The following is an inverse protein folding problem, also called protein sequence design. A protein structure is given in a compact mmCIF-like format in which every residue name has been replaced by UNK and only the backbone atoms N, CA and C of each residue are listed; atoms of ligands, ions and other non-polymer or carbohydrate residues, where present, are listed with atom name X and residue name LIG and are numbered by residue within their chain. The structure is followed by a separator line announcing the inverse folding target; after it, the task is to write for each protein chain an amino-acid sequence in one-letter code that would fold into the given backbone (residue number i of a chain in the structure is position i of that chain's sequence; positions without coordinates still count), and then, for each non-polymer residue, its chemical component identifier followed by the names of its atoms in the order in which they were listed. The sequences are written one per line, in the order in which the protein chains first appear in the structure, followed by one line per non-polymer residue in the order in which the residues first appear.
data_IF_135244147482
#
_entry.id   IF_135244147482
#
_cell.length_a   1.000
_cell.length_b   1.000
_cell.length_c   1.000
_cell.angle_alpha   90.00
_cell.angle_beta   90.00
_cell.angle_gamma   90.00
#
_symmetry.space_group_name_H-M   'P 1'
#
loop_
_entity.id
_entity.type
_entity.pdbx_description
1 polymer ?
#
# COMPACT_ATOMS: atom_id res chain seq x y z
N UNK A 1 14.56 9.42 11.91
CA UNK A 1 13.31 10.21 11.78
C UNK A 1 12.64 8.61 11.79
N UNK A 2 11.52 8.57 13.31
CA UNK A 2 10.76 7.61 13.56
C UNK A 2 9.58 7.32 12.61
N UNK A 3 9.30 6.07 11.44
CA UNK A 3 8.55 6.53 10.61
C UNK A 3 7.33 5.76 10.64
N UNK A 4 5.81 5.76 10.66
CA UNK A 4 4.97 5.18 10.84
C UNK A 4 4.77 4.94 9.40
N UNK A 5 4.09 3.16 9.20
CA UNK A 5 3.89 2.70 8.10
C UNK A 5 3.26 1.75 7.91
N UNK A 6 1.81 2.13 7.29
CA UNK A 6 1.57 0.73 7.06
C UNK A 6 0.72 0.01 6.42
N UNK A 7 1.22 -1.17 6.26
CA UNK A 7 1.24 -2.08 5.49
C UNK A 7 -0.11 -3.04 5.50
N UNK A 8 -0.93 -2.89 4.00
CA UNK A 8 -2.33 -3.76 3.99
C UNK A 8 -2.11 -4.77 2.93
N UNK A 9 -1.73 -5.84 3.45
CA UNK A 9 -1.95 -6.87 2.65
C UNK A 9 -1.39 -7.17 0.99
N UNK A 10 -0.34 -7.02 0.89
CA UNK A 10 0.62 -7.83 -0.25
C UNK A 10 1.24 -8.85 0.31
N UNK A 11 0.68 -10.09 -0.39
CA UNK A 11 1.89 -11.44 -0.09
C UNK A 11 3.17 -11.65 -0.10
N UNK A 12 3.57 -10.72 0.42
CA UNK A 12 5.02 -11.53 0.81
C UNK A 12 5.05 -12.36 1.78
N UNK A 13 5.83 -13.32 1.16
CA UNK A 13 5.60 -14.59 2.08
C UNK A 13 6.40 -15.19 3.48
N UNK A 14 5.37 -15.73 4.26
CA UNK A 14 5.50 -15.95 5.87
C UNK A 14 6.82 -16.22 6.61
N UNK A 15 7.74 -16.20 6.34
CA UNK A 15 8.70 -16.82 7.03
C UNK A 15 9.65 -15.52 7.55
N UNK A 16 9.66 -14.56 6.57
CA UNK A 16 11.08 -13.32 7.14
C UNK A 16 10.37 -12.02 6.71
N UNK A 17 10.35 -10.87 7.96
CA UNK A 17 10.13 -9.52 7.47
C UNK A 17 11.56 -9.40 6.70
N UNK A 18 11.73 -8.78 5.33
CA UNK A 18 12.98 -8.61 4.97
C UNK A 18 13.27 -7.64 5.82
N UNK A 19 14.54 -7.53 6.07
CA UNK A 19 15.43 -7.33 7.45
C UNK A 19 15.09 -5.57 7.07
N UNK A 20 14.46 -4.95 7.91
CA UNK A 20 14.61 -3.61 7.83
C UNK A 20 16.23 -2.61 8.33
N UNK A 21 16.75 -2.06 7.60
CA UNK A 21 18.32 -1.96 7.36
C UNK A 21 18.40 -1.54 8.77
N UNK A 22 19.91 -1.79 10.04
CA UNK A 22 19.91 -0.88 10.96
C UNK A 22 20.04 0.20 11.10
N UNK A 23 19.40 0.76 12.34
CA UNK A 23 19.22 1.99 12.51
C UNK A 23 18.00 2.73 11.81
N UNK A 24 16.94 2.22 10.75
CA UNK A 24 15.42 2.33 10.53
C UNK A 24 14.87 2.03 11.80
N UNK A 25 14.21 2.53 12.79
CA UNK A 25 13.02 2.23 13.06
C UNK A 25 11.61 2.34 12.66
N UNK A 26 10.76 1.66 12.12
CA UNK A 26 9.21 1.66 11.91
C UNK A 26 8.43 1.31 12.49
N UNK A 27 7.23 1.75 12.92
CA UNK A 27 6.38 1.41 13.56
C UNK A 27 5.47 1.32 12.20
N UNK A 28 4.46 0.26 13.14
CA UNK A 28 3.41 -0.50 12.42
C UNK A 28 2.26 -0.23 12.82
N UNK A 29 1.40 0.55 12.58
CA UNK A 29 -0.19 0.84 12.73
C UNK A 29 -1.62 0.23 12.36
N UNK A 30 -2.32 -0.50 13.07
CA UNK A 30 -2.93 -1.30 12.24
C UNK A 30 -4.70 -0.58 12.72
N UNK A 31 -5.52 -0.92 11.66
CA UNK A 31 -6.94 -0.02 11.53
C UNK A 31 -7.66 -0.20 12.83
N UNK A 32 -7.95 -1.48 13.42
CA UNK A 32 -8.48 -2.20 14.28
C UNK A 32 -7.84 -1.67 15.75
N UNK A 33 -6.80 -0.79 15.72
CA UNK A 33 -7.06 -0.29 17.09
C UNK A 33 -5.39 -0.89 18.01
N UNK A 34 -4.56 -0.70 16.95
CA UNK A 34 -3.07 -1.58 17.91
C UNK A 34 -1.63 0.15 16.35
N UNK A 35 -1.02 0.50 17.64
CA UNK A 35 0.12 0.79 17.15
C UNK A 35 1.43 0.34 18.09
N UNK A 36 2.51 -0.18 16.93
CA UNK A 36 3.37 -1.00 17.02
C UNK A 36 3.21 -2.93 17.08
N UNK A 37 2.40 -3.27 15.96
CA UNK A 37 2.68 -4.46 15.84
C UNK A 37 3.74 -5.25 15.14
N UNK A 38 4.00 -6.69 16.01
CA UNK A 38 4.88 -7.45 16.24
C UNK A 38 4.75 -8.50 15.35
N UNK A 39 5.83 -9.27 15.25
CA UNK A 39 5.75 -10.25 14.27
C UNK A 39 4.66 -10.84 14.87
N UNK A 40 4.90 -12.15 13.49
CA UNK A 40 3.65 -13.25 13.37
C UNK A 40 3.70 -14.44 14.76
N UNK A 41 3.22 -14.48 15.76
CA UNK A 41 3.25 -15.56 17.13
C UNK A 41 4.07 -16.62 16.27
N UNK A 42 4.09 -17.50 17.15
CA UNK A 42 4.72 -18.41 16.99
C UNK A 42 3.68 -19.59 17.16
N UNK A 43 3.65 -21.29 17.10
CA UNK A 43 2.80 -21.74 17.38
C UNK A 43 2.80 -22.18 18.42
N UNK A 44 1.14 -21.93 18.66
CA UNK A 44 1.07 -22.09 20.16
C UNK A 44 0.44 -20.71 21.35
N UNK A 45 1.04 -19.59 20.56
CA UNK A 45 0.95 -18.38 21.44
C UNK A 45 0.42 -17.35 20.45
N UNK A 46 -0.86 -17.98 19.63
CA UNK A 46 -1.75 -17.25 19.00
C UNK A 46 -2.79 -16.61 20.26
N UNK A 47 -3.60 -15.36 19.81
CA UNK A 47 -4.50 -14.87 20.70
C UNK A 47 -5.27 -14.20 19.53
N UNK A 48 -6.68 -14.81 19.83
CA UNK A 48 -7.49 -14.47 19.44
C UNK A 48 -7.89 -13.04 19.13
N UNK A 49 -7.42 -12.41 20.69
CA UNK A 49 -7.97 -10.85 20.18
C UNK A 49 -6.75 -9.76 19.84
N UNK A 50 -5.59 -10.58 19.53
CA UNK A 50 -4.57 -10.05 18.67
C UNK A 50 -4.49 -10.03 17.70
N UNK A 51 -5.12 -9.57 16.32
CA UNK A 51 -5.63 -9.56 14.68
C UNK A 51 -4.83 -8.15 14.33
N UNK A 52 -4.57 -8.32 13.12
CA UNK A 52 -4.29 -7.02 12.42
C UNK A 52 -5.53 -6.84 11.68
N UNK A 53 -5.48 -5.61 10.84
CA UNK A 53 -6.44 -6.02 9.59
C UNK A 53 -7.13 -6.77 8.68
N UNK A 54 -5.85 -7.96 8.26
CA UNK A 54 -6.24 -8.51 7.91
C UNK A 54 -7.10 -9.85 8.34
N UNK A 55 -7.51 -9.80 9.79
CA UNK A 55 -7.25 -10.60 10.12
C UNK A 55 -6.82 -11.75 10.50
N UNK A 56 -5.24 -11.90 10.72
CA UNK A 56 -4.46 -12.85 10.76
C UNK A 56 -4.09 -12.61 12.26
N UNK A 57 -3.86 -13.36 13.30
CA UNK A 57 -2.96 -13.64 14.48
C UNK A 57 -1.80 -12.34 14.39
N UNK A 58 -1.55 -11.99 15.29
CA UNK A 58 -0.29 -10.86 15.86
C UNK A 58 0.51 -11.06 16.83
N UNK A 59 1.71 -10.70 17.15
CA UNK A 59 1.98 -10.35 18.65
C UNK A 59 2.32 -8.67 18.52
N UNK A 60 2.82 -8.78 20.16
CA UNK A 60 3.13 -7.22 20.39
C UNK A 60 4.69 -6.84 20.52
N UNK A 61 5.13 -5.86 20.13
CA UNK A 61 6.13 -4.93 20.70
C UNK A 61 5.78 -4.61 22.23
N UNK A 62 6.96 -4.19 23.33
CA UNK A 62 7.14 -3.42 24.51
C UNK A 62 6.71 -2.16 24.04
N UNK A 63 6.63 -1.50 23.24
CA UNK A 63 6.28 -0.28 22.61
C UNK A 63 4.48 -0.43 22.16
N UNK A 64 4.00 -1.08 22.21
CA UNK A 64 2.72 -1.49 21.79
C UNK A 64 1.62 -0.42 22.49
N UNK A 65 0.73 0.06 21.70
CA UNK A 65 -0.46 0.79 22.64
C UNK A 65 -1.76 0.20 21.51
N UNK A 66 -2.76 0.53 22.23
CA UNK A 66 -4.45 0.40 22.48
C UNK A 66 -5.05 0.93 22.20
N UNK A 67 -5.77 1.09 21.02
CA UNK A 67 -7.21 2.11 21.05
C UNK A 67 -7.81 2.12 20.48
N UNK A 68 -9.33 2.58 20.68
CA UNK A 68 -10.71 2.42 19.85
C UNK A 68 -10.73 2.80 18.62
N UNK A 69 -11.38 2.20 17.04
CA UNK A 69 -11.51 2.50 15.85
C UNK A 69 -11.27 3.96 15.17
N UNK A 70 -12.61 4.57 16.70
CA UNK A 70 -12.52 6.40 16.38
C UNK A 70 -10.96 7.04 16.69
N UNK A 71 -10.46 6.32 17.77
CA UNK A 71 -8.85 7.02 17.76
C UNK A 71 -8.19 6.68 16.37
N UNK A 72 -8.12 5.34 16.08
CA UNK A 72 -7.62 4.73 14.96
C UNK A 72 -7.48 5.56 13.65
N UNK A 73 -8.93 6.10 13.52
CA UNK A 73 -8.83 6.55 12.06
C UNK A 73 -9.01 7.82 12.18
N UNK A 74 -9.09 8.45 13.59
CA UNK A 74 -8.82 10.10 13.67
C UNK A 74 -6.89 10.32 13.62
N UNK A 75 -6.35 9.51 13.86
CA UNK A 75 -4.59 9.18 13.50
C UNK A 75 -4.53 9.23 11.81
N UNK A 76 -5.18 8.07 11.23
CA UNK A 76 -5.22 7.92 10.19
C UNK A 76 -5.76 9.65 9.18
N UNK A 77 -6.61 9.89 9.70
CA UNK A 77 -7.15 11.58 8.94
C UNK A 77 -6.59 12.47 9.22
N UNK A 78 -6.53 12.51 10.25
CA UNK A 78 -5.45 13.44 11.05
C UNK A 78 -4.33 13.76 9.99
N UNK A 79 -3.78 12.98 9.52
CA UNK A 79 -2.16 12.96 9.32
C UNK A 79 -1.19 12.80 10.04
N UNK A 80 -1.65 11.83 11.01
CA UNK A 80 -0.53 11.63 11.91
C UNK A 80 0.67 10.07 11.45
N UNK A 81 0.05 9.44 10.01
CA UNK A 81 0.71 8.43 9.52
C UNK A 81 1.56 8.76 8.84
N UNK A 82 2.53 8.54 8.53
CA UNK A 82 3.76 9.17 7.48
C UNK A 82 3.68 8.31 6.15
N UNK A 83 3.59 7.13 5.63
CA UNK A 83 2.90 6.38 5.04
C UNK A 83 2.00 4.96 4.84
N UNK A 84 1.63 4.97 3.87
CA UNK A 84 0.90 3.52 3.64
C UNK A 84 1.47 3.02 2.40
N UNK A 85 1.31 1.66 1.84
CA UNK A 85 1.35 0.42 1.50
C UNK A 85 0.12 0.54 0.91
N UNK A 86 -0.22 0.26 -0.20
CA UNK A 86 -1.48 -0.42 -0.85
C UNK A 86 -1.35 -1.26 -1.83
N UNK A 87 -1.81 -2.44 -2.16
CA UNK A 87 -2.28 -2.95 -3.37
C UNK A 87 -3.47 -1.95 -4.16
N UNK A 88 -3.22 -2.22 -5.67
CA UNK A 88 -4.17 -1.91 -6.87
C UNK A 88 -4.42 -2.82 -7.68
N UNK A 89 -5.91 -2.40 -8.01
CA UNK A 89 -6.01 -3.20 -9.00
C UNK A 89 -5.99 -2.25 -10.63
N UNK A 90 -6.03 -0.92 -10.80
CA UNK A 90 -5.42 -0.08 -11.66
C UNK A 90 -4.90 1.30 -10.68
N UNK A 91 -4.18 1.46 -11.64
CA UNK A 91 -3.73 3.07 -10.79
C UNK A 91 -3.82 4.32 -12.49
N UNK A 92 -3.97 5.64 -12.32
CA UNK A 92 -4.52 6.02 -13.33
C UNK A 92 -3.03 6.84 -13.42
N UNK A 93 -2.69 7.76 -14.56
CA UNK A 93 -1.61 8.74 -14.89
C UNK A 93 -1.81 9.79 -14.08
N UNK A 94 -2.89 10.49 -13.54
CA UNK A 94 -3.26 11.80 -12.80
C UNK A 94 -2.91 10.93 -11.19
N UNK A 95 -2.80 9.94 -10.50
CA UNK A 95 -2.85 9.24 -9.41
C UNK A 95 -4.07 8.67 -8.95
N UNK A 96 -5.17 8.62 -9.61
CA UNK A 96 -5.85 7.56 -9.07
C UNK A 96 -5.76 6.48 -8.97
N UNK A 97 -6.53 5.92 -7.60
CA UNK A 97 -6.43 4.34 -7.60
C UNK A 97 -7.84 3.42 -7.14
N UNK A 98 -7.56 2.28 -8.11
CA UNK A 98 -8.81 1.68 -7.89
C UNK A 98 -8.89 0.17 -7.16
N UNK A 99 -9.14 -0.17 -6.03
CA UNK A 99 -8.50 -1.18 -5.10
C UNK A 99 -9.51 -2.49 -4.42
N UNK A 100 -10.66 -2.07 -4.67
CA UNK A 100 -11.42 -2.52 -3.49
C UNK A 100 -12.93 -3.44 -4.58
N UNK A 101 -13.12 -3.23 -5.86
CA UNK A 101 -13.98 -3.89 -6.40
C UNK A 101 -13.79 -4.14 -7.67
N UNK A 102 -14.42 -5.00 -8.06
CA UNK A 102 -14.16 -5.12 -9.76
C UNK A 102 -15.83 -5.35 -9.64
N UNK A 103 -16.93 -4.94 -10.48
CA UNK A 103 -18.27 -4.90 -11.28
C UNK A 103 -18.47 -6.26 -10.94
N UNK A 104 -19.44 -7.18 -11.28
CA UNK A 104 -19.78 -8.06 -11.41
C UNK A 104 -18.99 -9.75 -11.17
N UNK A 105 -17.88 -9.30 -10.92
CA UNK A 105 -16.62 -10.61 -9.79
C UNK A 105 -15.91 -10.34 -8.90
N UNK A 106 -15.88 -9.36 -8.03
CA UNK A 106 -15.27 -8.92 -7.11
C UNK A 106 -15.43 -8.12 -6.11
N UNK A 107 -15.99 -8.54 -4.99
CA UNK A 107 -16.77 -7.15 -3.96
C UNK A 107 -16.10 -7.63 -2.72
N UNK A 108 -14.98 -6.73 -2.29
CA UNK A 108 -14.13 -6.63 -0.86
C UNK A 108 -14.68 -6.03 0.17
N UNK A 109 -15.28 -5.12 -0.69
CA UNK A 109 -15.01 -3.78 0.05
C UNK A 109 -14.12 -2.68 0.70
N UNK A 110 -14.47 -1.45 1.12
CA UNK A 110 -13.33 -0.85 0.30
C UNK A 110 -12.59 -0.83 2.21
N UNK A 111 -13.00 -1.10 3.42
CA UNK A 111 -12.74 -1.05 4.63
C UNK A 111 -12.27 0.57 5.45
N UNK A 112 -11.25 0.59 5.53
CA UNK A 112 -10.53 1.88 5.80
C UNK A 112 -9.48 1.88 4.42
N UNK A 113 -9.31 1.48 3.69
CA UNK A 113 -9.04 2.41 2.15
C UNK A 113 -8.91 3.58 1.72
N UNK A 114 -10.57 4.18 2.22
CA UNK A 114 -10.42 5.48 1.33
C UNK A 114 -9.71 6.09 2.87
N UNK A 115 -9.70 5.69 3.80
CA UNK A 115 -9.52 7.15 5.04
C UNK A 115 -8.04 7.19 5.04
N UNK A 116 -7.44 6.24 4.43
CA UNK A 116 -5.75 6.06 4.31
C UNK A 116 -5.19 6.81 3.30
N UNK A 117 -6.11 6.17 2.30
CA UNK A 117 -5.74 7.64 0.66
C UNK A 117 -5.87 9.19 1.36
N UNK A 118 -6.91 9.39 1.81
CA UNK A 118 -7.48 10.70 2.10
C UNK A 118 -6.30 11.57 3.45
N UNK A 119 -5.89 10.43 4.52
CA UNK A 119 -5.21 11.38 5.43
C UNK A 119 -3.66 10.84 5.62
N UNK A 120 -3.33 10.00 4.98
CA UNK A 120 -1.83 9.99 5.28
C UNK A 120 -0.70 10.70 4.11
N UNK A 121 0.22 11.52 4.49
CA UNK A 121 1.07 11.96 3.65
C UNK A 121 1.72 11.70 2.53
N UNK A 122 2.37 10.08 3.24
CA UNK A 122 2.70 9.51 1.23
C UNK A 122 2.21 8.09 1.08
N UNK A 123 1.25 8.28 -0.02
CA UNK A 123 0.47 6.62 -0.45
C UNK A 123 1.84 6.08 -1.48
N UNK A 124 2.05 5.02 -0.73
CA UNK A 124 2.37 4.11 -1.70
C UNK A 124 1.63 2.85 -2.51
N UNK A 125 1.79 2.41 -3.58
CA UNK A 125 1.13 1.51 -4.37
C UNK A 125 2.35 0.39 -4.94
N UNK A 126 1.99 -1.20 -4.19
CA UNK A 126 3.04 -2.12 -4.36
C UNK A 126 1.64 -2.95 -5.36
N UNK A 127 2.27 -3.59 -6.53
CA UNK A 127 1.33 -4.16 -7.64
C UNK A 127 2.43 -5.12 -8.35
N UNK A 128 1.74 -5.99 -9.29
CA UNK A 128 2.10 -6.34 -10.41
C UNK A 128 1.67 -5.52 -11.38
N UNK A 129 2.56 -5.06 -12.42
CA UNK A 129 3.00 -4.04 -13.35
C UNK A 129 1.62 -4.22 -14.41
N UNK A 130 1.50 -6.04 -14.40
CA UNK A 130 0.20 -6.54 -15.46
C UNK A 130 0.04 -7.51 -14.86
N UNK A 131 -1.69 -7.93 -14.90
CA UNK A 131 -2.22 -8.71 -14.41
C UNK A 131 -1.96 -9.61 -15.17
N UNK A 132 -2.78 -11.27 -14.30
CA UNK A 132 -2.39 -12.48 -15.16
C UNK A 132 -3.23 -12.75 -16.17
N UNK A 133 -3.90 -11.87 -16.51
CA UNK A 133 -5.03 -12.06 -17.76
C UNK A 133 -4.41 -10.94 -19.08
N UNK A 134 -3.05 -10.44 -18.79
CA UNK A 134 -2.33 -9.27 -19.82
C UNK A 134 -2.95 -8.24 -19.59
N UNK A 135 -4.04 -7.76 -18.59
CA UNK A 135 -4.44 -6.41 -18.62
C UNK A 135 -3.11 -5.32 -17.78
N UNK A 136 -2.82 -4.14 -18.40
CA UNK A 136 -2.33 -3.23 -18.24
C UNK A 136 -3.06 -2.49 -17.05
N UNK A 137 -1.96 -2.22 -15.71
CA UNK A 137 -2.67 -1.49 -15.01
C UNK A 137 -2.18 -0.37 -14.49
N UNK A 138 -1.44 0.43 -14.82
CA UNK A 138 -1.11 1.70 -14.87
C UNK A 138 -1.80 2.18 -16.41
N UNK A 139 -2.58 2.96 -16.23
CA UNK A 139 -3.72 3.16 -18.00
C UNK A 139 -3.88 4.86 -17.61
N UNK A 140 -4.18 5.34 -18.13
CA UNK A 140 -4.75 7.01 -18.46
C UNK A 140 -5.73 6.88 -17.74
N UNK A 141 -6.48 6.54 -17.00
CA UNK A 141 -7.65 6.27 -16.67
C UNK A 141 -8.18 5.12 -15.62
N UNK A 142 -8.55 5.19 -14.04
CA UNK A 142 -8.94 4.09 -14.17
C UNK A 142 -10.37 3.87 -14.66
N UNK A 143 -10.87 2.57 -14.89
CA UNK A 143 -11.76 1.99 -15.56
C UNK A 143 -13.11 1.37 -14.29
N UNK A 144 -12.19 0.97 -13.02
CA UNK A 144 -12.61 0.36 -12.00
C UNK A 144 -12.75 1.61 -11.45
N UNK A 145 -13.95 1.00 -9.73
CA UNK A 145 -14.36 2.20 -8.85
C UNK A 145 -13.53 2.53 -8.13
N UNK A 146 -13.16 3.92 -8.11
CA UNK A 146 -12.26 4.24 -7.50
C UNK A 146 -12.30 4.20 -5.80
N UNK A 147 -11.16 4.30 -5.20
CA UNK A 147 -10.63 4.77 -3.98
C UNK A 147 -10.40 5.63 -3.47
N UNK A 148 -9.51 6.40 -4.28
CA UNK A 148 -9.55 7.84 -4.02
C UNK A 148 -8.42 8.33 -5.43
N UNK A 149 -8.73 9.93 -5.61
CA UNK A 149 -8.26 10.76 -6.66
C UNK A 149 -7.10 11.48 -6.51
N UNK A 150 -6.45 11.47 -7.48
CA UNK A 150 -4.92 12.34 -7.49
C UNK A 150 -3.97 12.03 -5.79
N UNK A 151 -3.87 10.80 -5.61
CA UNK A 151 -3.56 10.55 -3.78
C UNK A 151 -2.54 9.49 -4.06
N UNK A 152 -1.89 8.77 -5.38
CA UNK A 152 -0.21 7.96 -5.41
C UNK A 152 0.45 8.85 -5.87
N UNK A 153 1.30 8.32 -4.55
CA UNK A 153 2.78 9.24 -4.89
C UNK A 153 3.79 8.12 -5.26
N UNK A 154 3.65 6.89 -5.28
CA UNK A 154 4.74 6.45 -5.90
C UNK A 154 4.43 4.94 -6.49
N UNK A 155 4.44 4.01 -7.61
CA UNK A 155 4.04 3.30 -7.85
C UNK A 155 5.58 2.35 -8.00
N UNK A 156 5.33 1.17 -6.86
CA UNK A 156 6.41 -0.07 -7.21
C UNK A 156 5.71 -1.45 -8.04
N UNK A 157 6.46 -1.38 -8.72
CA UNK A 157 6.33 -2.92 -9.67
C UNK A 157 7.27 -3.66 -9.28
N UNK A 158 6.86 -5.32 -10.26
CA UNK A 158 8.10 -5.97 -10.38
C UNK A 158 9.06 -5.71 -11.94
N UNK A 159 8.95 -4.86 -12.42
CA UNK A 159 9.45 -4.11 -13.20
C UNK A 159 10.12 -2.87 -12.72
N UNK A 160 9.36 -1.71 -12.53
CA UNK A 160 9.82 -0.60 -11.56
C UNK A 160 9.27 0.24 -10.92
N UNK A 161 10.10 1.25 -10.81
CA UNK A 161 9.22 2.59 -9.56
C UNK A 161 9.07 3.27 -10.49
N UNK A 162 7.69 4.12 -10.41
CA UNK A 162 7.75 5.26 -10.57
C UNK A 162 7.35 6.23 -9.58
N UNK A 163 7.67 7.54 -9.49
CA UNK A 163 7.50 8.65 -8.66
C UNK A 163 6.50 9.86 -9.07
N UNK A 164 6.20 10.63 -8.73
CA UNK A 164 5.65 12.09 -9.11
C UNK A 164 5.90 13.07 -7.85
N UNK A 165 6.12 14.11 -7.62
CA UNK A 165 6.91 14.73 -7.02
C UNK A 165 5.61 15.51 -6.22
N UNK A 166 4.19 15.92 -6.19
CA UNK A 166 2.88 16.66 -5.99
C UNK A 166 1.85 15.77 -6.69
N UNK A 167 1.15 15.78 -5.98
CA UNK A 167 -0.79 15.84 -6.87
C UNK A 167 -0.62 16.45 -8.01
N UNK A 168 -1.36 15.98 -9.17
CA UNK A 168 -1.28 16.50 -10.69
C UNK A 168 0.09 16.70 -11.15
N UNK A 169 0.56 16.43 -10.60
CA UNK A 169 1.90 16.07 -11.67
C UNK A 169 2.22 14.92 -12.08
N UNK A 170 2.89 14.92 -12.88
CA UNK A 170 3.26 13.70 -14.00
C UNK A 170 4.08 12.37 -13.23
N UNK A 171 3.78 11.07 -13.58
CA UNK A 171 4.93 10.22 -12.58
C UNK A 171 6.16 10.19 -13.48
N UNK A 172 7.36 10.28 -12.73
CA UNK A 172 8.40 9.72 -13.65
C UNK A 172 9.07 8.25 -13.45
N UNK A 173 9.69 7.91 -14.21
CA UNK A 173 9.85 6.30 -14.53
C UNK A 173 11.38 6.67 -13.91
N UNK A 174 11.63 6.34 -12.34
CA UNK A 174 13.07 6.85 -11.60
C UNK A 174 13.82 5.32 -10.76
N UNK A 175 13.18 4.34 -11.18
CA UNK A 175 13.99 3.10 -11.16
C UNK A 175 13.67 2.13 -12.29
N UNK A 176 14.25 1.05 -12.99
CA UNK A 176 14.12 -0.36 -13.71
C UNK A 176 14.50 -1.21 -12.79
N UNK A 177 14.08 -2.61 -12.39
CA UNK A 177 14.59 -3.81 -12.62
C UNK A 177 15.45 -4.12 -12.92
N UNK A 178 16.36 -5.13 -12.02
CA UNK A 178 17.64 -5.68 -13.20
C UNK A 178 17.12 -6.61 -14.43
N UNK A 179 17.86 -5.88 -15.39
CA UNK A 179 17.46 -6.26 -17.40
C UNK A 179 16.23 -6.31 -17.38
N UNK A 180 15.55 -5.35 -16.50
CA UNK A 180 14.49 -4.53 -17.52
C UNK A 180 15.07 -3.32 -17.92
N UNK A 181 14.09 -2.95 -19.63
CA UNK A 181 14.54 -1.78 -20.31
C UNK A 181 13.15 -0.92 -19.98
N UNK A 182 13.59 0.68 -20.06
CA UNK A 182 12.39 1.33 -19.94
C UNK A 182 11.62 1.15 -21.66
N UNK A 183 11.88 0.87 -22.46
CA UNK A 183 11.12 0.39 -23.47
C UNK A 183 10.06 -0.80 -23.13
N UNK A 184 10.67 -1.98 -22.41
CA UNK A 184 9.61 -2.59 -22.11
C UNK A 184 8.85 -1.97 -21.32
N UNK A 185 9.16 -1.63 -20.20
CA UNK A 185 7.96 -0.74 -19.19
C UNK A 185 7.66 0.22 -19.99
N UNK A 186 7.79 0.72 -21.06
CA UNK A 186 6.61 1.81 -22.16
C UNK A 186 5.72 0.78 -22.65
N UNK A 187 6.10 -0.58 -23.20
CA UNK A 187 5.59 -1.39 -23.74
C UNK A 187 4.43 -1.84 -23.20
N UNK A 188 4.36 -1.83 -21.55
CA UNK A 188 3.61 -2.34 -20.66
C UNK A 188 2.52 -1.13 -19.59
N UNK A 189 2.72 -0.31 -20.21
CA UNK A 189 2.11 0.88 -19.42
C UNK A 189 1.36 1.66 -20.78
N UNK A 190 0.21 1.94 -20.56
CA UNK A 190 -0.59 2.93 -20.92
C UNK A 190 -0.78 4.48 -21.01
N UNK A 191 -0.89 4.36 -19.35
CA UNK A 191 -0.28 5.89 -18.48
C UNK A 191 0.71 6.47 -19.53
N UNK A 192 0.33 7.82 -19.33
CA UNK A 192 1.76 9.04 -19.92
C UNK A 192 2.80 8.93 -18.71
N UNK A 193 3.74 8.67 -18.70
CA UNK A 193 5.09 9.07 -17.48
C UNK A 193 6.25 9.61 -18.19
N UNK A 194 6.85 10.86 -17.89
CA UNK A 194 8.46 10.67 -17.64
C UNK A 194 9.31 10.18 -17.56
N UNK A 195 10.33 9.72 -18.88
CA UNK A 195 11.49 8.74 -18.83
C UNK A 195 12.80 9.54 -18.28
#
# INVERSE_FOLDING_TARGET
MRGCIRKRSARLSSRGREPIPPGIEVTLQSENGMLGIGPFPFEGEEDPDLINAGKQTISELASSSYFSSSDSFAMIRGGHIDSTVLGAMEVSESGDIANWMIPGKMIKGMGGAMDLVAGVKKIVVLMEHVSKDGSLKFIPSCSLPLTGRDVVDMIITDLCVFERQSPAAPFSLIELADGVSADEVASKTTARFLR
#
